data_IF_977471740915
#
_entry.id   IF_977471740915
#
_cell.length_a   1.000
_cell.length_b   1.000
_cell.length_c   1.000
_cell.angle_alpha   90.00
_cell.angle_beta   90.00
_cell.angle_gamma   90.00
#
_symmetry.space_group_name_H-M   'P 1'
#
loop_
_entity.id
_entity.type
_entity.pdbx_description
1 polymer ?
#
# COMPACT_ATOMS: atom_id res chain seq x y z
N UNK A 1 46.01 -18.19 -17.60
CA UNK A 1 45.62 -16.57 -17.73
C UNK A 1 46.45 -15.93 -17.18
N UNK A 2 46.80 -14.93 -18.54
CA UNK A 2 48.23 -13.78 -18.24
C UNK A 2 47.66 -12.78 -16.89
N UNK A 3 48.53 -12.84 -15.88
CA UNK A 3 48.44 -11.46 -14.77
C UNK A 3 48.46 -10.32 -15.78
N UNK A 4 47.84 -9.42 -15.08
CA UNK A 4 47.43 -7.75 -15.21
C UNK A 4 48.86 -7.18 -14.44
N UNK A 5 49.86 -6.92 -15.11
CA UNK A 5 50.68 -6.12 -14.51
C UNK A 5 50.91 -4.63 -14.64
N UNK A 6 50.53 -3.88 -13.49
CA UNK A 6 50.90 -2.76 -13.77
C UNK A 6 49.72 -2.00 -12.09
N UNK A 7 50.28 -1.06 -11.71
CA UNK A 7 49.46 -0.41 -10.70
C UNK A 7 48.11 -0.08 -11.15
N UNK A 8 47.38 -1.02 -11.32
CA UNK A 8 45.61 -0.70 -12.28
C UNK A 8 44.92 -0.36 -11.23
N UNK A 9 44.57 1.11 -10.91
CA UNK A 9 43.21 1.39 -10.00
C UNK A 9 41.92 0.83 -10.64
N UNK A 10 41.22 -0.33 -10.73
CA UNK A 10 39.89 -0.78 -10.30
C UNK A 10 38.96 0.50 -10.16
N UNK A 11 38.43 1.49 -11.23
CA UNK A 11 37.34 2.48 -10.83
C UNK A 11 35.73 1.77 -11.24
N UNK A 12 35.14 1.64 -10.18
CA UNK A 12 34.01 1.09 -10.59
C UNK A 12 32.81 2.30 -11.16
N UNK A 13 32.31 2.03 -12.25
CA UNK A 13 31.47 3.20 -12.94
C UNK A 13 30.38 4.16 -11.85
N UNK A 14 30.04 3.42 -10.82
CA UNK A 14 29.49 3.89 -9.70
C UNK A 14 30.20 4.74 -8.91
N UNK A 15 31.61 4.85 -9.12
CA UNK A 15 32.27 5.93 -7.63
C UNK A 15 32.20 7.33 -9.12
N UNK A 16 32.44 6.71 -10.26
CA UNK A 16 32.86 8.45 -11.24
C UNK A 16 31.30 8.90 -11.36
N UNK A 17 30.07 8.71 -11.20
CA UNK A 17 29.18 8.68 -10.98
C UNK A 17 28.19 9.27 -10.19
N UNK A 18 29.44 9.50 -8.87
CA UNK A 18 28.88 9.28 -7.74
C UNK A 18 27.43 10.50 -7.32
N UNK A 19 27.48 11.14 -7.67
CA UNK A 19 26.52 12.42 -8.09
C UNK A 19 24.77 11.87 -8.67
N UNK A 20 25.01 11.30 -9.59
CA UNK A 20 24.00 10.52 -10.51
C UNK A 20 23.12 9.32 -9.59
N UNK A 21 24.17 8.53 -8.94
CA UNK A 21 23.85 7.62 -8.34
C UNK A 21 23.28 8.32 -6.64
N UNK A 22 23.75 9.36 -6.53
CA UNK A 22 23.31 9.78 -4.98
C UNK A 22 21.82 10.46 -5.52
N UNK A 23 21.68 11.03 -6.70
CA UNK A 23 20.04 11.85 -7.20
C UNK A 23 19.75 10.73 -7.29
N UNK A 24 19.72 9.17 -7.51
CA UNK A 24 18.35 8.31 -7.79
C UNK A 24 18.39 7.81 -6.24
N UNK A 25 19.14 7.65 -5.99
CA UNK A 25 18.85 7.23 -4.05
C UNK A 25 18.00 8.35 -3.85
N UNK A 26 18.29 9.54 -3.47
CA UNK A 26 17.67 10.52 -2.86
C UNK A 26 15.81 10.67 -3.64
N UNK A 27 15.99 10.48 -4.66
CA UNK A 27 14.42 9.95 -5.40
C UNK A 27 13.83 8.75 -4.94
N UNK A 28 14.15 8.17 -5.32
CA UNK A 28 13.88 6.69 -4.87
C UNK A 28 13.52 6.43 -3.27
N UNK A 29 13.90 7.44 -2.44
CA UNK A 29 13.83 7.57 -0.95
C UNK A 29 12.90 8.53 -0.84
N UNK A 30 12.36 9.43 -1.86
CA UNK A 30 11.41 10.62 -1.56
C UNK A 30 10.02 10.03 -2.27
N UNK A 31 10.21 9.07 -3.23
CA UNK A 31 9.02 8.13 -3.59
C UNK A 31 8.32 6.74 -2.28
N UNK A 32 9.55 6.17 -1.81
CA UNK A 32 9.35 5.82 -0.59
C UNK A 32 8.47 6.53 0.55
N UNK A 33 8.97 7.62 0.68
CA UNK A 33 7.96 8.64 1.87
C UNK A 33 6.53 8.88 1.39
N UNK A 34 6.58 9.02 -0.22
CA UNK A 34 5.06 9.58 -0.55
C UNK A 34 4.13 8.10 -0.37
N UNK A 35 5.01 6.98 -0.94
CA UNK A 35 3.76 6.13 -1.02
C UNK A 35 3.53 5.76 0.28
N UNK A 36 4.91 5.87 1.58
CA UNK A 36 4.11 5.28 3.09
C UNK A 36 2.96 6.63 3.37
N UNK A 37 2.63 7.80 2.92
CA UNK A 37 1.85 8.70 3.19
C UNK A 37 0.98 8.27 2.68
N UNK A 38 1.02 7.60 1.63
CA UNK A 38 -0.63 7.02 1.00
C UNK A 38 -1.25 6.41 1.57
N UNK A 39 -0.57 5.26 2.34
CA UNK A 39 -0.25 3.66 2.55
C UNK A 39 -1.20 4.12 3.86
N UNK A 40 -0.56 5.30 4.90
CA UNK A 40 -0.62 5.66 5.78
C UNK A 40 -1.89 6.50 6.25
N UNK A 41 -2.86 7.57 4.82
CA UNK A 41 -3.76 7.64 4.99
C UNK A 41 -5.02 6.84 4.48
N UNK A 42 -4.30 5.67 3.80
CA UNK A 42 -5.69 4.53 3.60
C UNK A 42 -5.97 3.72 4.91
N UNK A 43 -4.57 3.27 5.74
CA UNK A 43 -4.94 2.96 6.66
C UNK A 43 -6.13 3.52 8.06
N UNK A 44 -5.73 5.03 8.18
CA UNK A 44 -6.32 5.50 8.84
C UNK A 44 -8.19 5.48 7.91
N UNK A 45 -8.21 5.89 6.74
CA UNK A 45 -9.30 5.56 6.49
C UNK A 45 -10.63 4.13 6.91
N UNK A 46 -9.48 3.01 6.60
CA UNK A 46 -9.96 1.74 7.36
C UNK A 46 -10.73 1.75 8.51
N UNK A 47 -9.31 2.45 9.68
CA UNK A 47 -9.68 2.58 10.83
C UNK A 47 -11.04 3.15 11.08
N UNK A 48 -10.96 4.38 10.53
CA UNK A 48 -12.88 5.52 10.29
C UNK A 48 -14.27 4.47 9.89
N UNK A 49 -13.74 3.79 8.75
CA UNK A 49 -14.93 2.75 7.92
C UNK A 49 -15.16 1.47 9.15
N UNK A 50 -14.13 1.50 10.51
CA UNK A 50 -14.33 -0.37 11.02
C UNK A 50 -15.05 0.64 12.07
N UNK A 51 -14.52 1.76 12.82
CA UNK A 51 -14.61 2.27 13.89
C UNK A 51 -16.66 2.93 13.44
N UNK A 52 -16.47 3.12 12.53
CA UNK A 52 -18.35 3.97 12.11
C UNK A 52 -19.42 2.55 11.86
N UNK A 53 -19.10 1.54 11.26
CA UNK A 53 -19.47 0.19 10.96
C UNK A 53 -20.06 -0.12 12.93
N UNK A 54 -19.17 -0.48 13.24
CA UNK A 54 -19.15 -0.60 15.09
C UNK A 54 -20.24 0.08 15.53
N UNK A 55 -19.96 1.28 15.06
CA UNK A 55 -21.10 2.14 15.88
C UNK A 55 -22.75 1.86 15.36
N UNK A 56 -22.83 1.52 13.79
CA UNK A 56 -23.76 1.66 13.29
C UNK A 56 -24.58 0.32 13.76
N UNK A 57 -23.75 -0.59 14.06
CA UNK A 57 -24.07 -2.06 14.68
C UNK A 57 -23.95 -2.37 15.96
N UNK A 58 -24.09 -1.17 17.23
CA UNK A 58 -24.15 -1.57 18.12
C UNK A 58 -25.50 -2.19 18.74
N UNK A 59 -26.34 -1.64 18.12
CA UNK A 59 -28.19 -2.31 18.75
C UNK A 59 -27.70 -4.51 18.37
N UNK A 60 -26.99 -4.51 17.15
CA UNK A 60 -27.06 -6.13 16.77
C UNK A 60 -25.98 -6.47 17.85
N UNK A 61 -24.86 -5.80 18.06
CA UNK A 61 -24.08 -6.26 19.02
C UNK A 61 -24.53 -6.56 20.18
N UNK A 62 -25.32 -5.24 20.89
CA UNK A 62 -26.34 -5.49 22.03
C UNK A 62 -26.56 -7.12 22.27
N UNK A 63 -27.83 -7.46 21.36
CA UNK A 63 -28.30 -8.69 21.42
C UNK A 63 -27.96 -9.87 21.02
N UNK A 64 -26.39 -9.53 20.22
CA UNK A 64 -25.26 -10.80 20.66
C UNK A 64 -24.76 -11.48 21.87
N UNK A 65 -24.85 -9.35 22.72
CA UNK A 65 -24.17 -9.99 24.19
C UNK A 65 -25.29 -9.89 25.12
N UNK A 66 -26.70 -10.42 24.81
CA UNK A 66 -27.25 -10.90 25.85
C UNK A 66 -27.86 -11.83 24.95
N UNK A 67 -27.41 -12.74 24.34
CA UNK A 67 -27.59 -14.05 23.78
C UNK A 67 -26.67 -14.60 24.56
N UNK A 68 -25.57 -14.07 24.77
CA UNK A 68 -24.08 -14.69 25.67
C UNK A 68 -22.95 -14.73 25.08
N UNK A 69 -23.16 -14.05 24.15
CA UNK A 69 -21.67 -13.49 23.10
C UNK A 69 -20.87 -13.00 23.93
N UNK A 70 -19.45 -13.42 24.35
CA UNK A 70 -18.12 -12.77 24.87
C UNK A 70 -17.94 -11.78 24.33
N UNK A 71 -17.02 -10.66 24.71
CA UNK A 71 -16.12 -10.07 24.16
C UNK A 71 -15.38 -10.11 23.33
N UNK A 72 -14.78 -11.22 23.57
CA UNK A 72 -13.80 -11.58 22.88
C UNK A 72 -13.87 -12.29 21.71
N UNK A 73 -15.55 -12.91 21.28
CA UNK A 73 -16.10 -13.46 20.23
C UNK A 73 -16.51 -12.18 19.15
N UNK A 74 -17.14 -10.90 19.48
CA UNK A 74 -17.04 -9.53 19.17
C UNK A 74 -15.69 -9.30 18.16
N UNK A 75 -14.75 -9.27 19.53
CA UNK A 75 -13.66 -8.45 18.71
C UNK A 75 -12.95 -9.64 17.81
N UNK A 76 -13.01 -10.63 17.32
CA UNK A 76 -13.17 -11.77 16.91
C UNK A 76 -13.16 -11.17 15.58
N UNK A 77 -14.69 -10.85 15.71
CA UNK A 77 -15.45 -10.60 13.94
C UNK A 77 -15.11 -9.33 13.20
N UNK A 78 -14.87 -8.69 14.22
CA UNK A 78 -14.36 -6.87 13.65
C UNK A 78 -12.55 -7.15 12.97
N UNK A 79 -11.53 -8.12 14.02
CA UNK A 79 -10.57 -8.32 13.39
C UNK A 79 -10.48 -9.07 12.40
N UNK A 80 -11.09 -10.13 11.99
CA UNK A 80 -11.59 -10.89 10.61
C UNK A 80 -12.20 -9.81 9.37
N UNK A 81 -13.52 -9.06 9.97
CA UNK A 81 -13.77 -8.25 8.85
C UNK A 81 -12.36 -7.42 8.32
N UNK A 82 -11.58 -6.68 9.18
CA UNK A 82 -11.24 -5.57 9.19
C UNK A 82 -9.32 -6.35 8.60
N UNK A 83 -9.48 -7.64 8.64
CA UNK A 83 -8.13 -8.27 7.97
C UNK A 83 -8.68 -8.83 6.67
N UNK A 84 -9.96 -9.24 6.36
CA UNK A 84 -10.38 -9.56 5.31
C UNK A 84 -10.56 -8.38 4.35
N UNK A 85 -10.54 -7.14 4.43
CA UNK A 85 -10.35 -5.67 4.32
C UNK A 85 -8.87 -5.32 3.52
N UNK A 86 -8.46 -5.74 4.36
CA UNK A 86 -6.70 -4.94 4.50
C UNK A 86 -6.22 -6.19 3.39
N UNK A 87 -6.33 -7.57 3.07
CA UNK A 87 -5.55 -8.16 2.01
C UNK A 87 -6.78 -8.27 0.88
N UNK A 88 -7.82 -8.29 0.94
CA UNK A 88 -8.47 -8.14 -0.48
C UNK A 88 -7.91 -6.58 -1.20
N UNK A 89 -7.99 -5.80 -0.20
CA UNK A 89 -7.71 -4.56 -0.88
C UNK A 89 -6.30 -4.19 -1.02
N UNK A 90 -4.86 -4.63 -0.61
CA UNK A 90 -3.82 -5.11 -0.97
C UNK A 90 -3.83 -6.03 -2.29
N UNK A 91 -4.73 -7.29 -2.09
CA UNK A 91 -4.17 -8.21 -3.31
C UNK A 91 -5.06 -7.09 -4.90
N UNK A 92 -6.34 -6.44 -4.58
CA UNK A 92 -7.16 -5.58 -5.56
C UNK A 92 -5.98 -4.71 -5.97
N UNK A 93 -4.98 -3.71 -4.98
CA UNK A 93 -4.22 -3.00 -5.34
C UNK A 93 -2.81 -3.40 -5.90
N UNK A 94 -2.26 -4.46 -5.86
CA UNK A 94 -1.08 -5.57 -6.29
C UNK A 94 -1.74 -5.28 -7.44
N UNK A 95 -2.86 -6.41 -7.61
CA UNK A 95 -3.40 -6.56 -9.52
C UNK A 95 -3.25 -5.38 -9.96
N UNK A 96 -4.43 -4.48 -9.37
CA UNK A 96 -3.88 -2.93 -10.53
C UNK A 96 -2.91 -2.66 -10.65
N UNK A 97 -2.33 -2.50 -10.03
CA UNK A 97 -0.71 -2.11 -9.73
C UNK A 97 0.42 -2.46 -10.89
N UNK A 98 0.08 -3.86 -10.63
CA UNK A 98 0.47 -5.03 -12.07
C UNK A 98 0.47 -4.97 -13.09
N UNK A 99 -1.07 -4.63 -13.28
CA UNK A 99 -1.70 -4.82 -14.43
C UNK A 99 -1.38 -3.23 -15.15
N UNK A 100 -1.34 -2.22 -14.42
CA UNK A 100 -0.84 -0.83 -15.06
C UNK A 100 0.40 -0.86 -15.04
N UNK A 101 1.66 -1.59 -14.42
CA UNK A 101 2.93 -1.57 -14.63
C UNK A 101 3.11 -2.31 -15.69
N UNK A 102 3.12 -3.42 -16.31
CA UNK A 102 2.89 -4.55 -17.65
C UNK A 102 2.47 -3.97 -19.02
N UNK A 103 1.05 -3.05 -18.29
CA UNK A 103 0.31 -2.15 -19.76
C UNK A 103 0.81 -0.46 -19.76
N UNK A 104 1.82 -0.32 -19.32
CA UNK A 104 2.47 1.36 -19.21
C UNK A 104 2.24 1.68 -21.15
N UNK A 105 2.95 1.04 -21.48
CA UNK A 105 3.09 0.65 -23.51
C UNK A 105 1.71 0.83 -24.02
N UNK A 106 1.11 0.92 -23.63
CA UNK A 106 -0.64 0.48 -24.48
C UNK A 106 -1.27 1.68 -23.41
N UNK A 107 -1.27 2.63 -22.18
CA UNK A 107 -1.65 3.10 -21.36
C UNK A 107 -1.71 4.55 -21.66
N UNK A 108 0.23 4.79 -21.86
CA UNK A 108 0.93 6.07 -21.93
C UNK A 108 -0.06 6.53 -23.60
N UNK A 109 -0.03 6.16 -24.66
CA UNK A 109 -0.25 6.36 -25.77
C UNK A 109 -1.70 6.39 -25.79
N UNK A 110 -2.65 5.74 -25.00
CA UNK A 110 -4.11 6.10 -25.23
C UNK A 110 -4.17 7.31 -24.65
N UNK A 111 -3.33 7.65 -23.27
CA UNK A 111 -3.48 9.17 -22.61
C UNK A 111 -3.44 10.21 -23.25
N UNK A 112 -1.89 9.96 -24.09
CA UNK A 112 -1.27 10.76 -25.04
C UNK A 112 -2.57 11.21 -26.27
N UNK A 113 -3.49 10.01 -26.75
CA UNK A 113 -4.24 10.95 -27.45
C UNK A 113 -5.50 11.56 -27.16
N UNK A 114 -6.01 11.01 -26.28
CA UNK A 114 -7.42 11.19 -25.81
C UNK A 114 -6.77 12.70 -25.27
N UNK A 115 -5.84 13.40 -24.20
CA UNK A 115 -5.46 14.83 -23.76
C UNK A 115 -4.46 15.63 -25.04
N UNK A 116 -4.58 14.89 -26.25
CA UNK A 116 -3.53 15.52 -27.57
C UNK A 116 -2.33 16.35 -26.82
N UNK A 117 -1.80 15.85 -26.29
CA UNK A 117 -0.42 16.38 -25.57
C UNK A 117 0.64 14.94 -25.83
N UNK A 118 1.89 15.44 -26.23
CA UNK A 118 2.61 14.72 -26.22
C UNK A 118 3.87 14.20 -24.78
N UNK A 119 3.62 13.37 -24.14
CA UNK A 119 4.25 13.32 -23.01
C UNK A 119 5.65 13.10 -22.72
N UNK A 120 5.92 12.31 -23.84
CA UNK A 120 7.38 11.90 -24.41
C UNK A 120 7.22 12.78 -26.00
N UNK A 121 8.21 13.50 -26.94
CA UNK A 121 7.97 13.67 -27.58
C UNK A 121 9.30 12.55 -28.28
N UNK A 122 9.18 11.96 -29.15
CA UNK A 122 10.09 10.68 -29.83
C UNK A 122 11.91 11.15 -30.47
N UNK A 123 11.69 12.40 -30.54
CA UNK A 123 12.97 13.31 -31.36
C UNK A 123 13.91 13.13 -30.18
N UNK A 124 13.31 13.61 -28.79
CA UNK A 124 14.37 13.37 -27.60
C UNK A 124 14.52 12.96 -26.64
N UNK A 125 13.67 11.64 -26.41
CA UNK A 125 13.78 10.61 -25.38
C UNK A 125 14.21 9.47 -26.55
N UNK A 126 15.37 9.42 -26.77
CA UNK A 126 15.74 8.06 -27.38
C UNK A 126 15.38 6.45 -26.42
N UNK A 127 14.46 6.94 -26.00
CA UNK A 127 13.92 5.50 -24.98
C UNK A 127 12.26 5.23 -25.81
N UNK A 128 12.17 4.04 -26.60
CA UNK A 128 11.09 3.76 -27.45
C UNK A 128 10.36 3.51 -26.87
N UNK A 129 10.38 2.91 -25.32
CA UNK A 129 9.73 2.16 -24.24
C UNK A 129 10.46 2.82 -22.70
N UNK A 130 9.52 3.00 -22.17
CA UNK A 130 9.28 3.13 -20.71
C UNK A 130 9.57 1.48 -20.35
N UNK A 131 10.96 1.25 -20.35
CA UNK A 131 11.21 -0.05 -19.39
C UNK A 131 10.64 -0.15 -18.04
N UNK A 132 9.09 -0.64 -18.10
CA UNK A 132 8.53 -0.84 -16.87
C UNK A 132 9.53 -2.10 -16.41
N UNK A 133 10.31 -2.04 -15.28
CA UNK A 133 10.83 -3.65 -14.79
C UNK A 133 10.23 -3.39 -13.49
N UNK A 134 9.18 -4.03 -13.14
CA UNK A 134 8.50 -4.21 -11.95
C UNK A 134 9.77 -5.07 -10.48
N UNK A 135 10.13 -4.42 -10.36
CA UNK A 135 11.41 -5.34 -9.44
C UNK A 135 10.59 -5.87 -8.19
N UNK A 136 10.85 -7.18 -8.13
CA UNK A 136 10.07 -7.91 -6.67
C UNK A 136 10.59 -7.19 -5.47
N UNK A 137 11.38 -6.60 -5.39
CA UNK A 137 12.24 -5.83 -4.48
C UNK A 137 11.92 -4.57 -3.99
N UNK A 138 11.23 -3.77 -4.64
CA UNK A 138 9.91 -3.09 -4.35
C UNK A 138 8.79 -3.20 -4.19
N UNK A 139 8.44 -4.19 -4.49
CA UNK A 139 6.95 -4.21 -4.68
C UNK A 139 6.41 -5.01 -3.10
N UNK A 140 7.59 -6.59 -2.95
CA UNK A 140 7.04 -7.19 -1.97
C UNK A 140 7.42 -6.59 -0.18
N UNK A 141 8.12 -5.69 -0.22
CA UNK A 141 8.63 -4.65 0.95
C UNK A 141 6.66 -4.11 1.37
N UNK A 142 6.50 -3.36 0.03
CA UNK A 142 5.56 -2.10 0.13
C UNK A 142 4.30 -3.28 0.67
N UNK A 143 3.67 -4.59 -0.21
CA UNK A 143 3.02 -5.36 0.06
C UNK A 143 2.85 -6.02 1.62
N UNK A 144 4.28 -6.39 2.01
CA UNK A 144 3.82 -6.46 3.93
C UNK A 144 3.99 -5.60 4.35
N UNK A 145 4.41 -4.27 4.18
CA UNK A 145 4.27 -2.94 5.09
C UNK A 145 2.61 -2.72 5.14
N UNK A 146 1.87 -2.82 3.79
CA UNK A 146 0.38 -2.52 3.73
C UNK A 146 -0.54 -3.60 4.51
N UNK A 147 -0.11 -4.36 4.55
CA UNK A 147 -0.90 -5.27 5.33
C UNK A 147 -0.77 -5.47 6.83
N UNK A 148 0.27 -5.29 7.17
CA UNK A 148 1.11 -5.16 8.78
C UNK A 148 0.04 -3.82 8.99
N UNK A 149 0.14 -2.74 8.61
CA UNK A 149 -0.14 -1.43 8.88
C UNK A 149 -1.76 -1.53 8.71
N UNK A 150 -2.51 -2.43 7.43
CA UNK A 150 -3.59 -2.48 7.57
C UNK A 150 -4.47 -3.30 8.70
N UNK A 151 -4.04 -4.71 9.51
CA UNK A 151 -3.91 -5.18 10.78
C UNK A 151 -3.62 -4.54 11.70
N UNK A 152 -2.73 -3.89 11.89
CA UNK A 152 -2.60 -2.96 13.09
C UNK A 152 -3.76 -1.78 13.42
N UNK A 153 -4.24 -1.11 12.14
CA UNK A 153 -5.16 -0.39 11.88
C UNK A 153 -6.53 -1.21 12.61
N UNK A 154 -6.57 -2.32 12.60
CA UNK A 154 -8.15 -3.45 12.60
C UNK A 154 -8.07 -3.73 14.18
N UNK A 155 -6.94 -3.59 14.67
CA UNK A 155 -6.64 -4.23 15.96
C UNK A 155 -7.03 -2.70 16.48
N UNK A 156 -7.33 -1.72 16.70
CA UNK A 156 -7.66 -0.76 17.85
C UNK A 156 -9.51 -0.24 17.97
N UNK A 157 -9.91 -0.75 16.48
CA UNK A 157 -11.62 -0.40 16.36
C UNK A 157 -12.24 -1.70 16.61
N UNK A 158 -11.30 -2.84 16.79
CA UNK A 158 -11.97 -4.18 17.43
C UNK A 158 -11.68 -4.03 18.89
N UNK A 159 -10.94 -4.10 19.42
CA UNK A 159 -10.62 -3.67 20.91
C UNK A 159 -12.00 -3.11 21.18
N UNK A 160 -12.33 -1.19 20.67
CA UNK A 160 -12.99 -0.53 21.09
C UNK A 160 -14.07 -1.09 20.62
N UNK A 161 -15.05 -2.11 20.08
CA UNK A 161 -16.31 -3.01 19.72
C UNK A 161 -16.70 -3.79 21.14
N UNK A 162 -15.50 -4.49 21.08
CA UNK A 162 -15.93 -5.29 22.28
C UNK A 162 -15.94 -4.86 24.13
N UNK A 163 -16.19 -3.47 23.84
CA UNK A 163 -16.39 -2.71 25.26
C UNK A 163 -17.29 -1.82 25.05
N UNK A 164 -18.34 -2.47 24.17
CA UNK A 164 -19.93 -1.46 23.90
C UNK A 164 -20.53 -2.10 25.23
N UNK A 165 -21.44 -1.32 26.08
CA UNK A 165 -22.42 -1.60 27.10
C UNK A 165 -23.74 -1.98 26.54
N UNK A 166 -24.13 -2.97 26.83
CA UNK A 166 -25.48 -3.34 25.85
C UNK A 166 -26.42 -2.69 26.50
N UNK A 167 -26.44 -2.11 27.97
CA UNK A 167 -26.99 -1.42 28.76
C UNK A 167 -27.20 0.00 27.93
N UNK A 168 -26.12 0.67 27.26
CA UNK A 168 -25.80 2.21 26.95
C UNK A 168 -26.76 2.04 25.60
N UNK A 169 -26.78 1.07 24.84
CA UNK A 169 -26.93 0.85 23.37
C UNK A 169 -28.53 0.53 23.42
N UNK A 170 -29.61 -0.02 24.18
CA UNK A 170 -30.88 -0.12 24.11
C UNK A 170 -31.26 1.03 24.92
N UNK A 171 -30.39 2.06 25.49
CA UNK A 171 -30.84 3.21 25.61
C UNK A 171 -31.21 4.17 25.01
N UNK A 172 -31.05 4.11 23.60
CA UNK A 172 -30.73 5.53 22.90
C UNK A 172 -31.97 5.03 21.07
N UNK A 173 -32.37 3.77 21.82
CA UNK A 173 -33.74 3.32 20.66
C UNK A 173 -34.90 3.90 21.91
#
# INVERSE_FOLDING_TARGET
>A
AKTLSGDLLIRDWTQDNKTWFSAVQVEKRMMFIILTLIVAVAAFNLVSTLVMTVTDKRADIAILRTLGASPSSIMGVFVVQGALSGVIGTLAGLALGLLVAYNIDVIVPFIEHLLHTTFLPPDIYLISRMPSDPQRSDIVPIAIISLVLSFLATLYPSWRASRVNPAEALRYE
#
